data_IF_205652426089
#
_entry.id   IF_205652426089
#
_cell.length_a   1.000
_cell.length_b   1.000
_cell.length_c   1.000
_cell.angle_alpha   90.00
_cell.angle_beta   90.00
_cell.angle_gamma   90.00
#
_symmetry.space_group_name_H-M   'P 1'
#
loop_
_entity.id
_entity.type
_entity.pdbx_description
1 polymer ?
2 non-polymer ?
3 non-polymer ?
4 water ?
#
# COMPACT_ATOMS: atom_id res chain seq x y z
N UNK A 1 -16.56 -22.99 7.61
CA UNK A 1 -16.79 -21.54 7.40
C UNK A 1 -15.40 -21.01 7.01
N UNK A 2 -15.30 -20.30 5.87
CA UNK A 2 -14.01 -19.84 5.40
C UNK A 2 -13.53 -18.83 6.45
N UNK A 3 -12.25 -18.88 6.80
CA UNK A 3 -11.67 -18.06 7.86
C UNK A 3 -11.23 -16.73 7.27
N UNK A 4 -11.98 -15.71 7.66
CA UNK A 4 -11.82 -14.40 7.06
C UNK A 4 -11.50 -13.38 8.19
N UNK A 5 -10.49 -12.56 7.95
CA UNK A 5 -10.30 -11.34 8.80
C UNK A 5 -10.78 -10.18 7.96
N UNK A 6 -11.91 -9.61 8.40
CA UNK A 6 -12.50 -8.46 7.65
C UNK A 6 -11.99 -7.18 8.23
N UNK A 7 -11.52 -6.27 7.36
CA UNK A 7 -10.99 -4.99 7.82
C UNK A 7 -11.72 -3.86 7.11
N UNK A 8 -12.14 -2.86 7.87
CA UNK A 8 -12.67 -1.63 7.29
C UNK A 8 -11.55 -0.64 7.64
N UNK A 9 -10.68 -0.37 6.67
CA UNK A 9 -9.46 0.38 6.91
C UNK A 9 -9.64 1.89 6.94
N UNK A 10 -9.14 2.52 8.00
CA UNK A 10 -9.19 3.98 8.05
C UNK A 10 -7.91 4.46 8.72
N UNK A 11 -7.39 5.60 8.31
CA UNK A 11 -6.17 6.10 8.98
C UNK A 11 -6.49 6.83 10.29
N UNK A 12 -7.76 6.92 10.63
CA UNK A 12 -8.17 7.54 11.90
C UNK A 12 -7.79 9.04 11.85
N UNK A 13 -8.13 9.66 10.74
CA UNK A 13 -7.84 11.10 10.59
C UNK A 13 -8.83 11.95 11.40
N UNK A 14 -9.99 11.41 11.73
CA UNK A 14 -11.03 12.12 12.51
C UNK A 14 -11.15 11.48 13.89
N UNK A 15 -11.22 12.31 14.95
CA UNK A 15 -11.33 11.81 16.30
C UNK A 15 -12.50 10.84 16.40
N UNK A 16 -12.23 9.72 17.06
CA UNK A 16 -13.24 8.73 17.34
C UNK A 16 -13.39 7.72 16.20
N UNK A 17 -12.75 7.96 15.07
CA UNK A 17 -12.77 7.01 13.97
C UNK A 17 -11.59 6.07 14.12
N UNK A 18 -11.67 4.88 13.53
CA UNK A 18 -10.47 4.06 13.52
C UNK A 18 -10.69 2.89 12.59
N UNK A 19 -9.72 2.02 12.50
CA UNK A 19 -9.85 0.77 11.64
C UNK A 19 -10.69 -0.28 12.29
N UNK A 20 -11.73 -0.74 11.58
CA UNK A 20 -12.61 -1.75 12.15
C UNK A 20 -12.12 -3.14 11.77
N UNK A 21 -12.30 -4.08 12.69
CA UNK A 21 -11.95 -5.50 12.35
C UNK A 21 -13.03 -6.43 12.85
N UNK A 22 -13.17 -7.53 12.11
CA UNK A 22 -14.14 -8.54 12.51
C UNK A 22 -13.61 -9.89 12.04
N UNK A 23 -13.71 -10.90 12.89
CA UNK A 23 -13.36 -12.30 12.47
C UNK A 23 -14.17 -13.29 13.30
N UNK A 24 -14.27 -14.53 12.80
CA UNK A 24 -14.99 -15.60 13.51
C UNK A 24 -13.99 -16.60 13.93
N UNK A 25 -14.02 -17.04 15.18
CA UNK A 25 -13.10 -18.04 15.67
C UNK A 25 -13.89 -18.97 16.60
N UNK A 26 -13.82 -20.27 16.32
CA UNK A 26 -14.58 -21.26 17.13
C UNK A 26 -16.06 -20.81 17.15
N UNK A 27 -16.58 -20.39 16.00
CA UNK A 27 -17.99 -20.00 15.88
C UNK A 27 -18.41 -18.63 16.40
N UNK A 28 -17.52 -17.97 17.14
CA UNK A 28 -17.87 -16.72 17.77
C UNK A 28 -17.29 -15.59 16.95
N UNK A 29 -18.12 -14.57 16.72
CA UNK A 29 -17.61 -13.35 16.09
C UNK A 29 -16.93 -12.38 17.08
N UNK A 30 -15.72 -11.89 16.74
CA UNK A 30 -14.98 -10.90 17.50
C UNK A 30 -14.91 -9.64 16.66
N UNK A 31 -15.24 -8.49 17.23
CA UNK A 31 -15.23 -7.24 16.48
C UNK A 31 -14.51 -6.21 17.31
N UNK A 32 -14.03 -5.18 16.67
CA UNK A 32 -13.39 -4.07 17.43
C UNK A 32 -12.94 -2.99 16.50
N UNK A 33 -12.36 -1.95 17.08
CA UNK A 33 -11.83 -0.83 16.31
C UNK A 33 -10.47 -0.44 16.88
N UNK A 34 -9.58 -0.07 15.99
CA UNK A 34 -8.29 0.45 16.37
C UNK A 34 -8.34 1.97 16.30
N UNK A 35 -8.34 2.59 17.47
CA UNK A 35 -8.57 4.06 17.57
C UNK A 35 -7.28 4.85 17.53
N UNK A 36 -6.74 5.03 16.33
CA UNK A 36 -5.41 5.54 16.17
C UNK A 36 -5.35 7.09 15.94
N UNK A 37 -6.45 7.84 16.20
CA UNK A 37 -6.49 9.31 16.05
C UNK A 37 -5.25 9.92 16.68
N UNK A 38 -4.51 10.73 15.90
CA UNK A 38 -3.39 11.51 16.41
C UNK A 38 -2.91 12.53 15.38
N UNK A 39 -3.37 13.79 15.49
CA UNK A 39 -2.96 14.74 14.44
C UNK A 39 -1.44 15.06 14.46
N UNK A 40 -0.74 14.68 15.53
CA UNK A 40 0.75 14.76 15.59
C UNK A 40 1.45 13.81 14.59
N UNK A 41 0.72 12.82 14.13
CA UNK A 41 1.32 11.83 13.21
C UNK A 41 0.80 12.00 11.78
N UNK A 42 1.60 11.68 10.76
CA UNK A 42 1.06 11.62 9.38
C UNK A 42 0.16 10.44 9.22
N UNK A 43 -0.59 10.39 8.08
CA UNK A 43 -1.44 9.24 7.85
C UNK A 43 -0.65 7.95 7.79
N UNK A 44 0.55 8.00 7.19
CA UNK A 44 1.41 6.77 7.11
C UNK A 44 1.89 6.33 8.49
N UNK A 45 2.14 7.30 9.37
CA UNK A 45 2.52 6.94 10.73
C UNK A 45 1.36 6.34 11.53
N UNK A 46 0.15 6.85 11.37
CA UNK A 46 -1.00 6.23 12.03
C UNK A 46 -1.22 4.80 11.40
N UNK A 47 -1.01 4.69 10.08
CA UNK A 47 -1.17 3.35 9.45
C UNK A 47 -0.19 2.32 10.08
N UNK A 48 1.03 2.74 10.34
CA UNK A 48 2.02 1.87 10.99
C UNK A 48 1.51 1.43 12.34
N UNK A 49 0.91 2.34 13.12
CA UNK A 49 0.31 1.98 14.40
C UNK A 49 -0.86 1.02 14.26
N UNK A 50 -1.68 1.18 13.20
CA UNK A 50 -2.78 0.25 12.98
C UNK A 50 -2.26 -1.12 12.56
N UNK A 51 -1.26 -1.20 11.72
CA UNK A 51 -0.65 -2.46 11.33
C UNK A 51 -0.16 -3.18 12.59
N UNK A 52 0.47 -2.44 13.49
CA UNK A 52 0.98 -3.14 14.70
C UNK A 52 -0.16 -3.64 15.57
N UNK A 53 -1.25 -2.90 15.62
CA UNK A 53 -2.35 -3.31 16.41
C UNK A 53 -3.02 -4.55 15.84
N UNK A 54 -3.12 -4.65 14.49
CA UNK A 54 -3.69 -5.85 13.87
C UNK A 54 -2.76 -7.03 13.98
N UNK A 55 -1.45 -6.80 13.87
CA UNK A 55 -0.51 -7.89 14.09
C UNK A 55 -0.67 -8.43 15.50
N UNK A 56 -0.88 -7.57 16.50
CA UNK A 56 -1.05 -8.07 17.86
C UNK A 56 -2.31 -8.91 18.02
N UNK A 57 -3.41 -8.52 17.35
CA UNK A 57 -4.66 -9.28 17.34
C UNK A 57 -4.44 -10.64 16.64
N UNK A 58 -3.69 -10.64 15.54
CA UNK A 58 -3.47 -11.89 14.73
C UNK A 58 -2.63 -12.87 15.65
N UNK A 59 -1.67 -12.30 16.39
CA UNK A 59 -0.88 -13.09 17.34
C UNK A 59 -1.73 -13.63 18.54
N UNK A 60 -2.39 -12.74 19.25
CA UNK A 60 -3.26 -13.13 20.39
C UNK A 60 -4.31 -14.13 20.06
N UNK A 61 -4.95 -13.98 18.90
CA UNK A 61 -6.07 -14.88 18.60
C UNK A 61 -5.67 -15.98 17.61
N UNK A 62 -4.37 -16.10 17.31
CA UNK A 62 -3.87 -17.14 16.42
C UNK A 62 -4.59 -17.16 15.09
N UNK A 63 -4.61 -16.02 14.43
CA UNK A 63 -5.27 -15.92 13.08
C UNK A 63 -4.32 -16.06 11.85
N UNK A 64 -3.09 -16.52 12.02
CA UNK A 64 -2.26 -16.74 10.79
C UNK A 64 -3.01 -17.64 9.79
N UNK A 65 -2.97 -17.33 8.49
CA UNK A 65 -3.74 -18.16 7.59
C UNK A 65 -5.21 -17.84 7.33
N UNK A 66 -5.85 -16.98 8.16
CA UNK A 66 -7.10 -16.33 7.79
C UNK A 66 -6.87 -15.52 6.50
N UNK A 67 -7.93 -15.33 5.71
CA UNK A 67 -7.83 -14.56 4.50
C UNK A 67 -8.29 -13.14 4.82
N UNK A 68 -7.57 -12.14 4.32
CA UNK A 68 -7.94 -10.72 4.56
C UNK A 68 -8.98 -10.22 3.57
N UNK A 69 -10.10 -9.75 4.09
CA UNK A 69 -11.09 -9.05 3.26
C UNK A 69 -11.04 -7.56 3.62
N UNK A 70 -10.78 -6.69 2.63
CA UNK A 70 -10.61 -5.27 2.89
C UNK A 70 -11.31 -4.46 1.84
N UNK A 71 -11.88 -3.33 2.25
CA UNK A 71 -12.56 -2.49 1.23
C UNK A 71 -11.65 -1.95 0.15
N UNK A 72 -12.17 -1.88 -1.05
CA UNK A 72 -11.49 -1.31 -2.15
C UNK A 72 -11.35 0.20 -1.92
N UNK A 73 -10.13 0.76 -2.11
CA UNK A 73 -9.98 2.23 -2.06
C UNK A 73 -10.71 2.83 -3.27
N UNK A 74 -11.21 4.05 -3.11
CA UNK A 74 -11.99 4.60 -4.24
C UNK A 74 -11.45 5.95 -4.66
N UNK A 75 -11.88 6.39 -5.85
CA UNK A 75 -11.48 7.70 -6.37
C UNK A 75 -12.37 8.71 -5.65
N UNK A 76 -11.80 9.87 -5.24
CA UNK A 76 -12.54 10.91 -4.57
C UNK A 76 -12.35 12.32 -5.10
N UNK A 77 -12.99 13.26 -4.40
CA UNK A 77 -13.08 14.69 -4.76
C UNK A 77 -11.72 15.42 -4.71
N UNK A 78 -10.81 14.97 -3.84
CA UNK A 78 -9.55 15.64 -3.66
C UNK A 78 -8.45 14.66 -3.99
N UNK A 79 -7.69 14.97 -5.02
CA UNK A 79 -6.61 14.15 -5.60
C UNK A 79 -5.64 13.66 -4.51
N UNK A 80 -5.09 14.59 -3.75
CA UNK A 80 -4.02 14.20 -2.84
C UNK A 80 -4.58 13.37 -1.70
N UNK A 81 -5.70 13.78 -1.14
CA UNK A 81 -6.29 12.97 -0.10
C UNK A 81 -6.58 11.54 -0.61
N UNK A 82 -7.20 11.40 -1.80
CA UNK A 82 -7.53 10.00 -2.24
C UNK A 82 -6.27 9.15 -2.56
N UNK A 83 -5.20 9.78 -3.07
CA UNK A 83 -3.98 9.04 -3.36
C UNK A 83 -3.36 8.61 -2.01
N UNK A 84 -3.35 9.49 -1.01
CA UNK A 84 -2.79 9.12 0.31
C UNK A 84 -3.58 7.96 0.93
N UNK A 85 -4.90 8.03 0.83
CA UNK A 85 -5.71 7.00 1.41
C UNK A 85 -5.43 5.64 0.74
N UNK A 86 -5.36 5.67 -0.61
CA UNK A 86 -5.12 4.46 -1.36
C UNK A 86 -3.72 3.88 -0.99
N UNK A 87 -2.72 4.77 -0.85
CA UNK A 87 -1.35 4.29 -0.52
C UNK A 87 -1.32 3.67 0.88
N UNK A 88 -1.99 4.28 1.84
CA UNK A 88 -1.96 3.74 3.23
C UNK A 88 -2.71 2.39 3.29
N UNK A 89 -3.86 2.29 2.61
CA UNK A 89 -4.58 1.01 2.49
C UNK A 89 -3.61 -0.08 1.95
N UNK A 90 -2.86 0.27 0.88
CA UNK A 90 -1.86 -0.64 0.29
C UNK A 90 -0.80 -1.06 1.29
N UNK A 91 -0.25 -0.06 1.99
CA UNK A 91 0.75 -0.31 3.06
C UNK A 91 0.23 -1.31 4.04
N UNK A 92 -0.99 -1.08 4.56
CA UNK A 92 -1.57 -2.05 5.48
C UNK A 92 -1.59 -3.50 4.96
N UNK A 93 -2.03 -3.64 3.72
CA UNK A 93 -2.18 -4.97 3.13
C UNK A 93 -0.80 -5.62 2.94
N UNK A 94 0.14 -4.85 2.41
CA UNK A 94 1.49 -5.39 2.19
C UNK A 94 2.14 -5.74 3.54
N UNK A 95 1.89 -4.95 4.60
CA UNK A 95 2.50 -5.29 5.88
C UNK A 95 1.99 -6.58 6.49
N UNK A 96 0.77 -6.95 6.21
CA UNK A 96 0.21 -8.16 6.85
C UNK A 96 0.05 -9.39 5.89
N UNK A 97 0.25 -9.17 4.60
CA UNK A 97 0.10 -10.27 3.63
C UNK A 97 1.22 -11.28 3.92
N UNK A 98 0.86 -12.54 4.07
CA UNK A 98 1.91 -13.47 4.59
C UNK A 98 1.50 -13.96 5.98
N UNK A 99 1.14 -13.04 6.87
CA UNK A 99 0.47 -13.40 8.11
C UNK A 99 -0.89 -13.94 7.77
N UNK A 100 -1.61 -13.22 6.91
CA UNK A 100 -2.82 -13.73 6.33
C UNK A 100 -2.49 -14.52 5.06
N UNK A 101 -3.39 -15.40 4.67
CA UNK A 101 -3.32 -16.16 3.41
C UNK A 101 -3.94 -15.33 2.28
N UNK A 102 -3.29 -14.24 1.91
CA UNK A 102 -3.75 -13.49 0.75
C UNK A 102 -4.90 -12.58 1.13
N UNK A 103 -5.43 -11.89 0.14
CA UNK A 103 -6.45 -10.86 0.45
C UNK A 103 -7.33 -10.70 -0.74
N UNK A 104 -8.50 -10.18 -0.50
CA UNK A 104 -9.45 -9.83 -1.53
C UNK A 104 -10.03 -8.45 -1.27
N UNK A 105 -10.13 -7.64 -2.32
CA UNK A 105 -10.77 -6.34 -2.19
C UNK A 105 -12.28 -6.56 -2.26
N UNK A 106 -12.98 -5.99 -1.30
CA UNK A 106 -14.43 -5.91 -1.23
C UNK A 106 -14.97 -4.55 -1.53
N UNK A 107 -15.71 -4.41 -2.65
CA UNK A 107 -16.26 -3.09 -2.95
C UNK A 107 -17.35 -2.65 -1.97
N UNK A 108 -17.28 -1.41 -1.49
CA UNK A 108 -18.30 -0.85 -0.62
C UNK A 108 -19.68 -1.08 -1.16
N UNK A 109 -19.83 -0.84 -2.46
CA UNK A 109 -21.17 -1.02 -3.05
C UNK A 109 -21.73 -2.44 -2.96
N UNK A 110 -20.84 -3.42 -3.05
CA UNK A 110 -21.29 -4.80 -3.08
C UNK A 110 -21.73 -5.29 -1.72
N UNK A 111 -20.97 -5.00 -0.66
CA UNK A 111 -21.40 -5.42 0.67
C UNK A 111 -22.63 -4.64 1.10
N UNK A 112 -22.70 -3.35 0.74
CA UNK A 112 -23.87 -2.55 1.09
C UNK A 112 -25.10 -3.15 0.41
N UNK A 113 -24.97 -3.45 -0.88
CA UNK A 113 -26.09 -3.92 -1.67
C UNK A 113 -26.59 -5.26 -1.08
N UNK A 114 -25.67 -6.17 -0.75
CA UNK A 114 -26.06 -7.45 -0.13
C UNK A 114 -26.95 -7.30 1.14
N UNK A 115 -26.55 -6.34 1.99
CA UNK A 115 -27.21 -5.98 3.22
C UNK A 115 -28.42 -5.04 3.11
N UNK A 116 -28.81 -4.77 1.87
CA UNK A 116 -29.87 -3.82 1.53
C UNK A 116 -29.68 -2.42 2.09
N UNK A 117 -28.40 -1.96 2.15
CA UNK A 117 -28.02 -0.62 2.63
C UNK A 117 -27.88 0.30 1.42
N UNK A 118 -28.63 1.40 1.45
CA UNK A 118 -28.60 2.46 0.39
C UNK A 118 -28.53 3.87 1.02
N UNK A 119 -28.39 4.91 0.20
CA UNK A 119 -28.37 6.29 0.68
C UNK A 119 -26.98 6.85 0.67
N UNK A 120 -26.85 8.11 1.11
CA UNK A 120 -25.54 8.75 1.20
C UNK A 120 -24.74 8.14 2.33
N UNK A 121 -23.45 8.48 2.36
CA UNK A 121 -22.58 8.04 3.46
C UNK A 121 -23.13 7.97 4.89
N UNK A 122 -23.68 9.06 5.44
CA UNK A 122 -24.16 9.04 6.86
C UNK A 122 -25.37 8.12 7.09
N UNK A 123 -26.27 8.06 6.11
CA UNK A 123 -27.37 7.10 6.20
C UNK A 123 -26.81 5.67 6.17
N UNK A 124 -25.82 5.44 5.32
CA UNK A 124 -25.29 4.08 5.25
C UNK A 124 -24.62 3.67 6.56
N UNK A 125 -23.96 4.62 7.23
CA UNK A 125 -23.39 4.37 8.55
C UNK A 125 -24.48 3.92 9.51
N UNK A 126 -25.60 4.63 9.50
CA UNK A 126 -26.75 4.29 10.37
C UNK A 126 -27.28 2.91 10.12
N UNK A 127 -27.46 2.54 8.85
CA UNK A 127 -28.04 1.25 8.53
C UNK A 127 -27.05 0.11 8.83
N UNK A 128 -25.76 0.37 8.61
CA UNK A 128 -24.73 -0.60 8.93
C UNK A 128 -24.72 -0.88 10.48
N UNK A 129 -24.80 0.20 11.26
CA UNK A 129 -24.86 0.04 12.72
C UNK A 129 -26.09 -0.69 13.19
N UNK A 130 -27.21 -0.57 12.45
CA UNK A 130 -28.40 -1.30 12.89
C UNK A 130 -28.18 -2.79 12.82
N UNK A 131 -27.49 -3.25 11.77
CA UNK A 131 -27.17 -4.64 11.68
C UNK A 131 -26.23 -5.08 12.78
N UNK A 132 -25.24 -4.26 13.10
CA UNK A 132 -24.28 -4.69 14.16
C UNK A 132 -25.01 -4.75 15.52
N UNK A 133 -25.85 -3.76 15.79
CA UNK A 133 -26.52 -3.67 17.10
C UNK A 133 -27.39 -4.87 17.36
N UNK A 134 -27.97 -5.44 16.31
CA UNK A 134 -28.90 -6.56 16.42
C UNK A 134 -28.23 -7.83 16.94
N UNK A 135 -26.89 -7.95 16.74
CA UNK A 135 -26.11 -9.13 17.21
C UNK A 135 -25.76 -9.12 18.70
N UNK A 136 -25.94 -7.97 19.34
CA UNK A 136 -25.58 -7.79 20.76
C UNK A 136 -24.09 -7.65 21.02
N UNK A 137 -23.28 -7.60 19.96
CA UNK A 137 -21.84 -7.42 20.12
C UNK A 137 -21.44 -6.03 20.59
N UNK A 138 -22.35 -5.08 20.37
CA UNK A 138 -22.22 -3.71 20.84
C UNK A 138 -23.59 -3.31 21.46
N UNK A 139 -23.60 -2.19 22.14
CA UNK A 139 -24.76 -1.77 22.88
C UNK A 139 -25.64 -0.98 21.94
N UNK A 140 -26.89 -0.76 22.34
CA UNK A 140 -27.87 -0.03 21.51
C UNK A 140 -27.48 1.40 21.24
N UNK A 141 -26.54 1.94 22.00
CA UNK A 141 -26.03 3.29 21.83
C UNK A 141 -24.76 3.44 20.99
N UNK A 142 -24.24 2.33 20.47
CA UNK A 142 -22.99 2.37 19.70
C UNK A 142 -23.11 3.20 18.43
N UNK A 143 -22.10 4.03 18.22
CA UNK A 143 -22.02 4.86 17.01
C UNK A 143 -20.75 4.54 16.24
N UNK A 144 -20.15 3.37 16.56
CA UNK A 144 -18.88 3.02 15.95
C UNK A 144 -19.11 2.35 14.60
N UNK A 145 -19.27 3.17 13.57
CA UNK A 145 -19.58 2.63 12.26
C UNK A 145 -18.42 1.88 11.62
N UNK A 146 -17.20 2.12 12.09
CA UNK A 146 -16.04 1.36 11.55
C UNK A 146 -16.14 -0.12 11.96
N UNK A 147 -16.60 -0.39 13.18
CA UNK A 147 -16.86 -1.76 13.67
C UNK A 147 -17.99 -2.38 12.87
N UNK A 148 -19.06 -1.60 12.68
CA UNK A 148 -20.22 -2.11 11.93
C UNK A 148 -19.87 -2.49 10.50
N UNK A 149 -19.13 -1.60 9.81
CA UNK A 149 -18.75 -1.93 8.43
C UNK A 149 -17.83 -3.17 8.40
N UNK A 150 -16.87 -3.28 9.32
CA UNK A 150 -16.09 -4.51 9.35
C UNK A 150 -16.95 -5.77 9.52
N UNK A 151 -17.86 -5.74 10.50
CA UNK A 151 -18.81 -6.83 10.69
C UNK A 151 -19.59 -7.19 9.45
N UNK A 152 -20.14 -6.13 8.81
CA UNK A 152 -20.97 -6.38 7.64
C UNK A 152 -20.17 -6.86 6.44
N UNK A 153 -18.91 -6.44 6.32
CA UNK A 153 -18.06 -7.06 5.33
C UNK A 153 -17.84 -8.56 5.63
N UNK A 154 -17.53 -8.88 6.90
CA UNK A 154 -17.34 -10.28 7.27
C UNK A 154 -18.57 -11.14 6.85
N UNK A 155 -19.77 -10.67 7.18
CA UNK A 155 -20.92 -11.53 6.90
C UNK A 155 -21.20 -11.59 5.36
N UNK A 156 -20.94 -10.50 4.65
CA UNK A 156 -21.02 -10.52 3.16
C UNK A 156 -20.01 -11.59 2.66
N UNK A 157 -18.76 -11.54 3.11
CA UNK A 157 -17.76 -12.47 2.64
C UNK A 157 -18.12 -13.90 3.03
N UNK A 158 -18.77 -14.09 4.19
CA UNK A 158 -19.08 -15.45 4.66
C UNK A 158 -20.14 -16.08 3.72
N UNK A 159 -20.96 -15.25 3.08
CA UNK A 159 -21.95 -15.86 2.17
C UNK A 159 -21.40 -16.35 0.83
N UNK A 160 -20.21 -15.86 0.46
CA UNK A 160 -19.65 -16.17 -0.89
C UNK A 160 -19.01 -17.56 -0.98
N UNK B 2 21.79 7.15 4.82
CA UNK B 2 22.96 7.09 3.88
C UNK B 2 23.12 5.72 3.19
N UNK B 3 22.88 4.59 3.90
CA UNK B 3 22.69 3.25 3.29
C UNK B 3 21.24 3.30 2.79
N UNK B 4 21.08 3.54 1.49
CA UNK B 4 19.72 3.82 0.92
C UNK B 4 19.45 2.74 -0.13
N UNK B 5 18.26 2.14 -0.11
CA UNK B 5 17.81 1.35 -1.27
C UNK B 5 16.84 2.27 -2.00
N UNK B 6 17.17 2.76 -3.19
CA UNK B 6 16.32 3.63 -3.97
C UNK B 6 15.44 2.82 -4.90
N UNK B 7 14.13 3.10 -4.94
CA UNK B 7 13.20 2.40 -5.81
C UNK B 7 12.35 3.37 -6.61
N UNK B 8 12.28 3.09 -7.89
CA UNK B 8 11.33 3.77 -8.75
C UNK B 8 10.27 2.73 -9.03
N UNK B 9 9.15 2.77 -8.33
CA UNK B 9 8.15 1.67 -8.41
C UNK B 9 7.11 1.82 -9.54
N UNK B 10 6.93 0.77 -10.33
CA UNK B 10 5.89 0.72 -11.36
C UNK B 10 5.32 -0.70 -11.29
N UNK B 11 4.05 -0.88 -11.61
CA UNK B 11 3.49 -2.24 -11.69
C UNK B 11 3.69 -2.83 -13.09
N UNK B 12 4.31 -2.06 -14.01
CA UNK B 12 4.50 -2.56 -15.44
C UNK B 12 3.20 -2.89 -16.14
N UNK B 13 2.27 -1.95 -16.12
CA UNK B 13 1.03 -2.13 -16.86
C UNK B 13 1.23 -1.97 -18.40
N UNK B 14 2.33 -1.34 -18.78
CA UNK B 14 2.72 -1.21 -20.21
C UNK B 14 4.01 -2.01 -20.53
N UNK B 15 4.14 -2.40 -21.80
CA UNK B 15 5.23 -3.25 -22.23
C UNK B 15 6.58 -2.58 -21.88
N UNK B 16 7.51 -3.37 -21.39
CA UNK B 16 8.85 -2.89 -21.18
C UNK B 16 9.11 -2.17 -19.89
N UNK B 17 8.03 -1.77 -19.22
CA UNK B 17 8.14 -1.07 -17.91
C UNK B 17 8.66 -1.99 -16.81
N UNK B 18 9.09 -1.40 -15.71
CA UNK B 18 9.49 -2.20 -14.59
C UNK B 18 9.77 -1.34 -13.39
N UNK B 19 10.01 -1.99 -12.27
CA UNK B 19 10.43 -1.28 -11.01
C UNK B 19 11.95 -1.19 -11.03
N UNK B 20 12.50 0.02 -10.96
CA UNK B 20 13.95 0.16 -10.96
C UNK B 20 14.46 0.21 -9.52
N UNK B 21 15.70 -0.25 -9.29
CA UNK B 21 16.33 -0.20 -7.94
C UNK B 21 17.77 0.25 -8.09
N UNK B 22 18.27 0.86 -7.02
CA UNK B 22 19.70 1.21 -6.96
C UNK B 22 20.16 1.31 -5.51
N UNK B 23 21.37 0.79 -5.21
CA UNK B 23 21.89 0.94 -3.87
C UNK B 23 23.39 0.81 -3.97
N UNK B 24 24.07 1.13 -2.87
CA UNK B 24 25.54 1.09 -2.84
C UNK B 24 25.88 0.14 -1.72
N UNK B 25 26.79 -0.80 -2.01
CA UNK B 25 27.29 -1.70 -0.99
C UNK B 25 28.81 -1.79 -1.16
N UNK B 26 29.54 -1.61 -0.07
CA UNK B 26 31.02 -1.55 -0.11
C UNK B 26 31.46 -0.60 -1.24
N UNK B 27 30.82 0.57 -1.29
CA UNK B 27 31.18 1.60 -2.25
C UNK B 27 30.80 1.36 -3.71
N UNK B 28 30.50 0.11 -4.06
CA UNK B 28 30.06 -0.24 -5.39
C UNK B 28 28.55 0.06 -5.55
N UNK B 29 28.18 0.81 -6.56
CA UNK B 29 26.74 0.99 -6.96
C UNK B 29 26.16 -0.21 -7.75
N UNK B 30 24.97 -0.69 -7.34
CA UNK B 30 24.30 -1.72 -8.11
C UNK B 30 22.95 -1.16 -8.58
N UNK B 31 22.55 -1.49 -9.80
CA UNK B 31 21.30 -1.01 -10.37
C UNK B 31 20.65 -2.14 -11.12
N UNK B 32 19.34 -2.01 -11.36
CA UNK B 32 18.65 -3.00 -12.14
C UNK B 32 17.18 -2.69 -12.21
N UNK B 33 16.49 -3.40 -13.07
CA UNK B 33 15.03 -3.26 -13.09
C UNK B 33 14.34 -4.60 -13.05
N UNK B 34 13.18 -4.61 -12.44
CA UNK B 34 12.33 -5.81 -12.41
C UNK B 34 11.22 -5.64 -13.41
N UNK B 35 11.34 -6.26 -14.60
CA UNK B 35 10.34 -6.21 -15.70
C UNK B 35 9.08 -7.08 -15.68
N UNK B 36 8.00 -6.57 -15.21
CA UNK B 36 6.94 -7.38 -14.75
C UNK B 36 5.71 -7.40 -15.66
N UNK B 37 5.82 -6.88 -16.88
CA UNK B 37 4.63 -6.76 -17.76
C UNK B 37 4.03 -8.11 -18.00
N UNK B 38 2.71 -8.23 -17.84
CA UNK B 38 2.00 -9.48 -18.04
C UNK B 38 0.54 -9.18 -17.87
N UNK B 39 -0.18 -9.04 -18.98
CA UNK B 39 -1.60 -8.70 -18.90
C UNK B 39 -2.48 -9.81 -18.33
N UNK B 40 -1.96 -11.01 -18.18
CA UNK B 40 -2.73 -12.09 -17.53
C UNK B 40 -2.70 -11.99 -16.01
N UNK B 41 -1.92 -11.03 -15.52
CA UNK B 41 -1.86 -10.78 -14.08
C UNK B 41 -2.44 -9.41 -13.77
N UNK B 42 -3.08 -9.27 -12.62
CA UNK B 42 -3.49 -7.96 -12.22
C UNK B 42 -2.32 -7.10 -11.71
N UNK B 43 -2.54 -5.79 -11.54
CA UNK B 43 -1.45 -4.91 -11.04
C UNK B 43 -0.94 -5.44 -9.71
N UNK B 44 -1.86 -5.93 -8.87
CA UNK B 44 -1.47 -6.43 -7.52
C UNK B 44 -0.70 -7.72 -7.59
N UNK B 45 -1.05 -8.60 -8.54
CA UNK B 45 -0.24 -9.81 -8.74
C UNK B 45 1.15 -9.54 -9.27
N UNK B 46 1.28 -8.55 -10.18
CA UNK B 46 2.60 -8.16 -10.72
C UNK B 46 3.39 -7.56 -9.56
N UNK B 47 2.72 -6.82 -8.71
CA UNK B 47 3.38 -6.20 -7.53
C UNK B 47 3.97 -7.26 -6.60
N UNK B 48 3.20 -8.31 -6.30
CA UNK B 48 3.67 -9.42 -5.51
C UNK B 48 4.95 -9.94 -6.08
N UNK B 49 4.98 -10.18 -7.38
CA UNK B 49 6.22 -10.66 -8.02
C UNK B 49 7.36 -9.69 -7.89
N UNK B 50 7.07 -8.38 -8.02
CA UNK B 50 8.12 -7.40 -7.87
C UNK B 50 8.67 -7.36 -6.40
N UNK B 51 7.79 -7.49 -5.42
CA UNK B 51 8.19 -7.59 -4.02
C UNK B 51 9.13 -8.75 -3.84
N UNK B 52 8.77 -9.89 -4.43
CA UNK B 52 9.62 -11.06 -4.13
C UNK B 52 10.96 -10.90 -4.83
N UNK B 53 11.00 -10.23 -6.00
CA UNK B 53 12.31 -9.96 -6.68
C UNK B 53 13.18 -9.09 -5.83
N UNK B 54 12.59 -8.06 -5.21
CA UNK B 54 13.39 -7.14 -4.37
C UNK B 54 13.85 -7.83 -3.10
N UNK B 55 12.97 -8.64 -2.53
CA UNK B 55 13.39 -9.44 -1.33
C UNK B 55 14.59 -10.35 -1.69
N UNK B 56 14.56 -10.93 -2.87
CA UNK B 56 15.71 -11.79 -3.27
C UNK B 56 17.02 -10.96 -3.37
N UNK B 57 16.98 -9.74 -3.88
CA UNK B 57 18.17 -8.88 -3.91
C UNK B 57 18.61 -8.50 -2.52
N UNK B 58 17.65 -8.11 -1.68
CA UNK B 58 17.95 -7.81 -0.31
C UNK B 58 18.74 -8.98 0.35
N UNK B 59 18.32 -10.23 0.14
CA UNK B 59 19.00 -11.40 0.73
C UNK B 59 20.36 -11.70 0.06
N UNK B 60 20.39 -11.54 -1.25
CA UNK B 60 21.64 -11.79 -2.01
C UNK B 60 22.75 -10.84 -1.57
N UNK B 61 22.41 -9.58 -1.36
CA UNK B 61 23.41 -8.56 -1.06
C UNK B 61 23.40 -8.27 0.43
N UNK B 62 22.63 -9.08 1.15
CA UNK B 62 22.48 -9.07 2.62
C UNK B 62 22.42 -7.66 3.15
N UNK B 63 21.44 -6.91 2.63
CA UNK B 63 21.29 -5.50 2.95
C UNK B 63 20.64 -5.43 4.33
N UNK B 64 21.45 -5.09 5.35
CA UNK B 64 20.92 -4.90 6.68
C UNK B 64 20.94 -3.42 7.04
N UNK B 65 19.80 -2.91 7.51
CA UNK B 65 19.72 -1.53 7.95
C UNK B 65 19.61 -0.49 6.86
N UNK B 66 19.31 -0.88 5.62
CA UNK B 66 19.14 0.11 4.52
C UNK B 66 17.79 0.79 4.65
N UNK B 67 17.70 2.03 4.21
CA UNK B 67 16.48 2.80 4.33
C UNK B 67 15.92 2.93 2.90
N UNK B 68 14.61 2.72 2.77
CA UNK B 68 13.96 2.81 1.48
C UNK B 68 13.68 4.23 1.08
N UNK B 69 14.14 4.60 -0.11
CA UNK B 69 13.77 5.86 -0.69
C UNK B 69 12.94 5.54 -1.88
N UNK B 70 11.67 5.95 -1.86
CA UNK B 70 10.80 5.55 -2.96
C UNK B 70 10.09 6.77 -3.47
N UNK B 71 9.96 6.82 -4.77
CA UNK B 71 9.33 7.94 -5.41
C UNK B 71 7.85 8.02 -5.00
N UNK B 72 7.44 9.21 -4.61
CA UNK B 72 6.08 9.50 -4.14
C UNK B 72 5.01 9.18 -5.20
N UNK B 73 3.91 8.47 -4.83
CA UNK B 73 2.88 8.30 -5.85
C UNK B 73 2.06 9.57 -5.99
N UNK B 74 1.58 9.82 -7.19
CA UNK B 74 0.99 11.09 -7.54
C UNK B 74 -0.28 10.82 -8.37
N UNK B 75 -1.24 11.74 -8.30
CA UNK B 75 -2.38 11.63 -9.20
C UNK B 75 -1.95 12.08 -10.63
N UNK B 76 -2.17 11.23 -11.61
CA UNK B 76 -1.88 11.54 -13.01
C UNK B 76 -3.21 11.78 -13.73
N UNK B 77 -3.16 11.90 -15.06
CA UNK B 77 -4.36 12.04 -15.91
C UNK B 77 -5.36 10.89 -15.87
N UNK B 78 -4.84 9.68 -15.75
CA UNK B 78 -5.68 8.51 -15.73
C UNK B 78 -6.01 8.21 -14.26
N UNK B 79 -7.25 8.43 -13.84
CA UNK B 79 -7.53 8.35 -12.37
C UNK B 79 -7.43 6.94 -11.86
N UNK B 80 -8.02 5.99 -12.59
CA UNK B 80 -8.04 4.62 -12.08
C UNK B 80 -6.64 4.00 -12.03
N UNK B 81 -5.84 4.29 -13.03
CA UNK B 81 -4.39 3.90 -13.05
C UNK B 81 -3.70 4.50 -11.83
N UNK B 82 -3.98 5.77 -11.58
CA UNK B 82 -3.28 6.48 -10.49
C UNK B 82 -3.65 5.87 -9.15
N UNK B 83 -4.93 5.47 -8.95
CA UNK B 83 -5.28 4.94 -7.62
C UNK B 83 -4.71 3.52 -7.46
N UNK B 84 -4.80 2.74 -8.53
CA UNK B 84 -4.18 1.41 -8.53
C UNK B 84 -2.67 1.49 -8.23
N UNK B 85 -1.98 2.38 -8.92
CA UNK B 85 -0.54 2.54 -8.69
C UNK B 85 -0.24 2.98 -7.26
N UNK B 86 -1.03 3.92 -6.76
CA UNK B 86 -0.79 4.37 -5.38
C UNK B 86 -0.98 3.18 -4.44
N UNK B 87 -2.05 2.40 -4.65
CA UNK B 87 -2.26 1.23 -3.78
C UNK B 87 -1.18 0.17 -3.87
N UNK B 88 -0.71 -0.13 -5.08
CA UNK B 88 0.36 -1.11 -5.24
C UNK B 88 1.72 -0.59 -4.68
N UNK B 89 1.99 0.69 -4.87
CA UNK B 89 3.18 1.34 -4.28
C UNK B 89 3.15 1.16 -2.76
N UNK B 90 2.00 1.41 -2.13
CA UNK B 90 1.86 1.17 -0.68
C UNK B 90 2.07 -0.31 -0.33
N UNK B 91 1.49 -1.24 -1.10
CA UNK B 91 1.66 -2.68 -0.85
C UNK B 91 3.16 -2.96 -0.84
N UNK B 92 3.84 -2.47 -1.87
CA UNK B 92 5.30 -2.71 -1.99
C UNK B 92 6.04 -2.25 -0.74
N UNK B 93 5.74 -1.04 -0.28
CA UNK B 93 6.42 -0.47 0.90
C UNK B 93 6.05 -1.29 2.15
N UNK B 94 4.76 -1.65 2.31
CA UNK B 94 4.39 -2.41 3.50
C UNK B 94 5.04 -3.78 3.52
N UNK B 95 5.19 -4.40 2.34
CA UNK B 95 5.76 -5.75 2.28
C UNK B 95 7.24 -5.74 2.63
N UNK B 96 7.91 -4.65 2.34
CA UNK B 96 9.34 -4.70 2.64
C UNK B 96 9.75 -3.93 3.88
N UNK B 97 8.88 -3.07 4.39
CA UNK B 97 9.26 -2.32 5.61
C UNK B 97 9.51 -3.35 6.72
N UNK B 98 10.62 -3.14 7.42
CA UNK B 98 11.04 -4.08 8.46
C UNK B 98 12.28 -4.79 7.91
N UNK B 99 12.26 -5.25 6.66
CA UNK B 99 13.52 -5.63 5.98
C UNK B 99 14.37 -4.39 5.75
N UNK B 100 13.76 -3.28 5.36
CA UNK B 100 14.38 -2.00 5.38
C UNK B 100 14.09 -1.31 6.70
N UNK B 101 14.94 -0.38 7.10
CA UNK B 101 14.67 0.43 8.28
C UNK B 101 13.90 1.67 7.91
N UNK B 102 12.61 1.47 7.67
CA UNK B 102 11.73 2.57 7.32
C UNK B 102 11.94 3.06 5.90
N UNK B 103 11.28 4.16 5.60
CA UNK B 103 11.23 4.62 4.24
C UNK B 103 10.92 6.12 4.24
N UNK B 104 11.23 6.76 3.13
CA UNK B 104 10.98 8.12 2.86
C UNK B 104 10.46 8.30 1.46
N UNK B 105 9.43 9.13 1.29
CA UNK B 105 8.89 9.49 -0.02
C UNK B 105 9.76 10.57 -0.63
N UNK B 106 10.16 10.34 -1.87
CA UNK B 106 10.97 11.32 -2.65
C UNK B 106 10.11 11.84 -3.79
N UNK B 107 9.78 13.14 -3.76
CA UNK B 107 8.94 13.72 -4.80
C UNK B 107 9.66 13.80 -6.16
N UNK B 108 9.04 13.32 -7.22
CA UNK B 108 9.64 13.33 -8.55
C UNK B 108 10.24 14.70 -8.85
N UNK B 109 9.41 15.75 -8.65
CA UNK B 109 9.80 17.12 -8.98
C UNK B 109 11.10 17.50 -8.32
N UNK B 110 11.26 17.06 -7.08
CA UNK B 110 12.42 17.32 -6.26
C UNK B 110 13.74 16.63 -6.67
N UNK B 111 13.74 15.31 -6.90
CA UNK B 111 15.00 14.72 -7.40
C UNK B 111 15.31 15.23 -8.78
N UNK B 112 14.28 15.46 -9.59
CA UNK B 112 14.45 15.97 -10.95
C UNK B 112 15.09 17.34 -10.99
N UNK B 113 14.61 18.24 -10.13
CA UNK B 113 15.16 19.59 -10.05
C UNK B 113 16.62 19.55 -9.65
N UNK B 114 16.99 18.73 -8.67
CA UNK B 114 18.38 18.66 -8.25
C UNK B 114 19.30 18.16 -9.38
N UNK B 115 18.79 17.26 -10.23
CA UNK B 115 19.57 16.79 -11.39
C UNK B 115 19.29 17.57 -12.69
N UNK B 116 18.58 18.70 -12.59
CA UNK B 116 18.27 19.57 -13.75
C UNK B 116 17.39 18.96 -14.83
N UNK B 117 16.83 17.78 -14.54
CA UNK B 117 15.85 17.15 -15.42
C UNK B 117 14.63 18.07 -15.48
N UNK B 118 14.36 18.58 -16.68
CA UNK B 118 13.28 19.52 -16.91
C UNK B 118 12.49 19.09 -18.15
N UNK B 119 11.28 19.64 -18.28
CA UNK B 119 10.36 19.33 -19.38
C UNK B 119 9.29 18.37 -18.90
N UNK B 120 8.58 17.76 -19.84
CA UNK B 120 7.48 16.82 -19.54
C UNK B 120 7.95 15.48 -18.94
N UNK B 121 7.07 14.46 -18.98
CA UNK B 121 7.39 13.12 -18.49
C UNK B 121 8.32 12.41 -19.46
N UNK B 122 7.79 12.12 -20.66
CA UNK B 122 8.57 11.48 -21.72
C UNK B 122 9.98 12.06 -21.89
N UNK B 123 10.14 13.38 -21.86
CA UNK B 123 11.47 14.03 -21.95
C UNK B 123 12.35 13.85 -20.69
N UNK B 124 11.72 13.84 -19.51
CA UNK B 124 12.42 13.56 -18.25
C UNK B 124 13.09 12.19 -18.32
N UNK B 125 12.39 11.23 -18.95
CA UNK B 125 12.87 9.85 -19.08
C UNK B 125 14.21 9.80 -19.83
N UNK B 126 14.31 10.53 -20.94
CA UNK B 126 15.57 10.58 -21.70
C UNK B 126 16.68 11.40 -21.03
N UNK B 127 16.30 12.38 -20.22
CA UNK B 127 17.25 13.14 -19.41
C UNK B 127 17.81 12.28 -18.28
N UNK B 128 16.92 11.55 -17.60
CA UNK B 128 17.36 10.65 -16.52
C UNK B 128 18.32 9.57 -17.05
N UNK B 129 17.94 8.95 -18.17
CA UNK B 129 18.79 7.95 -18.83
C UNK B 129 20.18 8.51 -19.23
N UNK B 130 20.21 9.75 -19.73
CA UNK B 130 21.49 10.44 -20.04
C UNK B 130 22.44 10.44 -18.85
N UNK B 131 21.92 10.64 -17.64
CA UNK B 131 22.77 10.65 -16.45
C UNK B 131 23.27 9.22 -16.09
N UNK B 132 22.38 8.24 -16.18
CA UNK B 132 22.77 6.85 -15.93
C UNK B 132 23.88 6.41 -16.88
N UNK B 133 23.69 6.73 -18.16
CA UNK B 133 24.63 6.34 -19.22
C UNK B 133 26.07 6.79 -18.95
N UNK B 134 26.23 8.01 -18.41
CA UNK B 134 27.56 8.59 -18.13
C UNK B 134 28.40 7.78 -17.17
N UNK B 135 27.74 7.12 -16.21
CA UNK B 135 28.45 6.40 -15.17
C UNK B 135 29.03 5.09 -15.68
N UNK B 136 28.52 4.60 -16.81
CA UNK B 136 28.97 3.32 -17.39
C UNK B 136 28.65 2.13 -16.52
N UNK B 137 27.54 2.21 -15.76
CA UNK B 137 26.97 1.06 -15.04
C UNK B 137 26.03 0.28 -15.94
N UNK B 138 25.65 0.91 -17.05
CA UNK B 138 24.90 0.29 -18.12
C UNK B 138 25.61 0.58 -19.45
N UNK B 139 25.24 -0.17 -20.49
CA UNK B 139 25.83 0.03 -21.81
C UNK B 139 25.24 1.26 -22.53
N UNK B 140 25.89 1.67 -23.62
CA UNK B 140 25.47 2.87 -24.36
C UNK B 140 24.11 2.68 -25.05
N UNK B 141 23.62 1.44 -25.10
CA UNK B 141 22.36 1.14 -25.75
C UNK B 141 21.16 1.19 -24.80
N UNK B 142 21.46 1.38 -23.50
CA UNK B 142 20.42 1.30 -22.46
C UNK B 142 19.27 2.26 -22.72
N UNK B 143 18.05 1.72 -22.73
CA UNK B 143 16.85 2.55 -22.84
C UNK B 143 15.93 2.36 -21.61
N UNK B 144 16.54 1.86 -20.52
CA UNK B 144 15.81 1.61 -19.26
C UNK B 144 15.72 2.82 -18.33
N UNK B 145 14.66 3.60 -18.55
CA UNK B 145 14.45 4.78 -17.72
C UNK B 145 14.01 4.41 -16.28
N UNK B 146 13.49 3.20 -16.04
CA UNK B 146 13.23 2.79 -14.64
C UNK B 146 14.56 2.66 -13.88
N UNK B 147 15.57 2.12 -14.56
CA UNK B 147 16.88 2.01 -13.93
C UNK B 147 17.44 3.40 -13.66
N UNK B 148 17.35 4.26 -14.66
CA UNK B 148 17.98 5.57 -14.59
C UNK B 148 17.30 6.39 -13.47
N UNK B 149 15.99 6.32 -13.40
CA UNK B 149 15.31 7.05 -12.30
C UNK B 149 15.77 6.55 -10.97
N UNK B 150 15.79 5.23 -10.73
CA UNK B 150 16.22 4.79 -9.44
C UNK B 150 17.62 5.26 -9.08
N UNK B 151 18.53 5.18 -10.02
CA UNK B 151 19.86 5.71 -9.79
C UNK B 151 19.88 7.21 -9.36
N UNK B 152 19.10 8.01 -10.05
CA UNK B 152 19.10 9.46 -9.83
C UNK B 152 18.45 9.78 -8.49
N UNK B 153 17.44 8.99 -8.10
CA UNK B 153 16.91 9.08 -6.75
C UNK B 153 17.93 8.79 -5.69
N UNK B 154 18.77 7.75 -5.87
CA UNK B 154 19.81 7.39 -4.91
C UNK B 154 20.79 8.56 -4.79
N UNK B 155 21.25 9.04 -5.94
CA UNK B 155 22.26 10.18 -5.90
C UNK B 155 21.67 11.43 -5.22
N UNK B 156 20.40 11.75 -5.53
CA UNK B 156 19.69 12.81 -4.84
C UNK B 156 19.74 12.62 -3.32
N UNK B 157 19.36 11.42 -2.85
CA UNK B 157 19.33 11.10 -1.42
C UNK B 157 20.68 11.12 -0.76
N UNK B 158 21.70 10.65 -1.47
CA UNK B 158 23.07 10.62 -0.93
C UNK B 158 23.65 12.03 -0.75
N UNK B 159 23.05 13.00 -1.44
CA UNK B 159 23.41 14.41 -1.31
C UNK B 159 22.64 15.11 -0.19
N UNK B 160 21.37 14.75 -0.04
CA UNK B 160 20.43 15.42 0.87
C UNK B 160 20.54 14.89 2.29
X LIG C 1 -10.32 -2.82 19.77
X LIG C 1 -9.53 -4.06 19.83
X LIG C 1 -11.63 -2.89 20.57
X LIG C 1 -12.84 -2.23 20.14
X LIG D 1 7.30 7.45 6.10
X LIG D 1 5.94 7.88 6.15
X LIG D 1 8.10 8.39 5.23
X LIG D 1 9.15 9.03 5.89
X LIG D 1 7.42 9.27 4.19
X LIG D 1 8.25 10.35 3.73
#
# INVERSE_FOLDING_TARGET
>A
MKKILAINFSTASKKGEGTGYAFRKDGQVYVGSIKAYNPKKTAWERTFDIVNAIKDIIDEFDLKGYHLAIETPIMGRNRKHSITLANCNGYFIGAIDGLVNGYTFIDNSKWCSYHLISGKREQRKEESLELLKATGLVDSNCKDDNIADAYNILTYCEHLG
>B
MKKILAINFSTASKKGEGTGYAFRKDGQVYVGSIKAYNPKKTAWERTFDIVNAIKDIIDEFDLKGYHLAIETPIMGRNRKHSITLANCNGYFIGAIDGLVNGYTFIDNSKWCSYHLISGKREQRKEESLELLKATGLVDSNCKDDNIADAYNILTYCEHLG
>C hetero
1 EDO C1 O1 C2 O2
>D hetero
1 GOL C1 O1 C2 O2 C3 O3
#
